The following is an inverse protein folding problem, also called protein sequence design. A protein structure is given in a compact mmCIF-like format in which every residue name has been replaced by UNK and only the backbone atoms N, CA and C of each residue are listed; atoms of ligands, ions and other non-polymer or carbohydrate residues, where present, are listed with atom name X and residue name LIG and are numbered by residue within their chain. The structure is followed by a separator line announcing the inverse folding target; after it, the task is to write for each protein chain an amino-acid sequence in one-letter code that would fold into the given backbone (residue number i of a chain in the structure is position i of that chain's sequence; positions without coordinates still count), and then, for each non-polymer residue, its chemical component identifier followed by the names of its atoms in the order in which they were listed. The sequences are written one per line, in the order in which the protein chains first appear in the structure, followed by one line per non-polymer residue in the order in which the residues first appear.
data_IF_783711504144
#
_entry.id   IF_783711504144
#
_cell.length_a   1.000
_cell.length_b   1.000
_cell.length_c   1.000
_cell.angle_alpha   90.00
_cell.angle_beta   90.00
_cell.angle_gamma   90.00
#
_symmetry.space_group_name_H-M   'P 1'
#
loop_
_entity.id
_entity.type
_entity.pdbx_description
1 polymer ?
#
# COMPACT_ATOMS: atom_id res chain seq x y z
N UNK A 1 6.84 -19.22 -1.13
CA UNK A 1 7.36 -18.09 0.08
C UNK A 1 8.53 -18.79 0.26
N UNK A 2 9.41 -20.16 -0.05
CA UNK A 2 10.62 -20.89 0.06
C UNK A 2 11.58 -20.09 -0.22
N UNK A 3 11.72 -18.85 -0.87
CA UNK A 3 12.90 -18.35 -1.23
C UNK A 3 13.26 -17.74 0.08
N UNK A 4 12.53 -16.97 0.67
CA UNK A 4 12.38 -16.08 2.19
C UNK A 4 12.92 -17.01 3.24
N UNK A 5 12.56 -17.97 3.58
CA UNK A 5 13.29 -19.39 4.20
C UNK A 5 14.54 -19.41 4.25
N UNK A 6 15.18 -19.68 2.87
CA UNK A 6 16.34 -19.73 2.42
C UNK A 6 17.42 -18.13 2.75
N UNK A 7 16.53 -17.19 2.58
CA UNK A 7 17.60 -15.94 2.89
C UNK A 7 17.86 -15.37 4.43
N UNK A 8 18.76 -14.43 4.15
CA UNK A 8 19.21 -13.66 5.08
C UNK A 8 17.84 -13.19 5.96
N UNK A 9 16.86 -13.31 5.76
CA UNK A 9 15.65 -12.69 6.53
C UNK A 9 14.63 -14.13 7.19
N UNK A 10 15.07 -15.09 7.39
CA UNK A 10 13.87 -16.10 7.63
C UNK A 10 12.84 -15.73 8.81
N UNK A 11 12.83 -14.69 9.23
CA UNK A 11 11.94 -14.05 10.30
C UNK A 11 10.84 -13.26 9.45
N UNK A 12 11.74 -12.83 8.56
CA UNK A 12 10.57 -11.62 7.68
C UNK A 12 9.81 -12.52 7.02
N UNK A 13 10.48 -13.75 6.88
CA UNK A 13 9.33 -14.77 6.04
C UNK A 13 8.36 -15.30 6.66
N UNK A 14 8.38 -15.49 8.10
CA UNK A 14 7.58 -15.64 8.92
C UNK A 14 6.33 -14.95 8.91
N UNK A 15 7.13 -13.51 9.76
CA UNK A 15 5.64 -12.31 9.50
C UNK A 15 5.40 -12.38 8.10
N UNK A 16 5.64 -12.32 7.06
CA UNK A 16 4.87 -12.05 5.76
C UNK A 16 3.63 -13.36 5.56
N UNK A 17 3.97 -14.95 6.23
CA UNK A 17 3.05 -15.11 6.43
C UNK A 17 2.24 -15.11 6.65
N UNK A 18 2.20 -14.93 8.33
CA UNK A 18 1.34 -14.47 9.44
C UNK A 18 0.59 -13.21 9.14
N UNK A 19 1.08 -12.27 8.66
CA UNK A 19 0.54 -11.21 7.80
C UNK A 19 -0.71 -11.50 6.73
N UNK A 20 0.01 -12.09 5.98
CA UNK A 20 -0.87 -12.17 4.58
C UNK A 20 -1.68 -13.71 5.23
N UNK A 21 -1.53 -14.84 5.83
CA UNK A 21 -2.22 -15.78 5.84
C UNK A 21 -3.39 -15.85 7.18
N UNK A 22 -3.66 -14.58 8.32
CA UNK A 22 -3.98 -14.13 9.46
C UNK A 22 -4.84 -12.62 9.38
N UNK A 23 -4.19 -12.04 8.76
CA UNK A 23 -4.43 -10.52 9.11
C UNK A 23 -5.20 -9.80 7.72
N UNK A 24 -4.44 -10.23 6.96
CA UNK A 24 -4.84 -9.40 5.39
C UNK A 24 -6.22 -10.81 4.92
N UNK A 25 -6.05 -11.60 5.40
CA UNK A 25 -7.26 -12.55 4.60
C UNK A 25 -7.92 -13.19 5.42
N UNK A 26 -8.29 -12.43 6.34
CA UNK A 26 -9.61 -12.31 7.42
C UNK A 26 -10.87 -11.17 6.86
N UNK A 27 -12.17 -12.02 6.74
CA UNK A 27 -13.24 -11.65 6.32
C UNK A 27 -13.88 -11.42 6.63
N UNK A 28 -14.00 -11.90 8.19
CA UNK A 28 -15.16 -11.48 9.28
C UNK A 28 -15.80 -10.19 9.25
N UNK A 29 -15.05 -9.29 8.73
CA UNK A 29 -15.28 -7.66 9.18
C UNK A 29 -15.16 -7.20 7.45
N UNK A 30 -14.28 -6.91 6.99
CA UNK A 30 -13.96 -6.43 5.65
C UNK A 30 -13.81 -7.40 4.45
N UNK A 31 -14.38 -6.95 3.40
CA UNK A 31 -14.36 -8.05 2.07
C UNK A 31 -12.65 -8.18 1.57
N UNK A 32 -12.59 -8.79 0.74
CA UNK A 32 -10.80 -8.64 0.43
C UNK A 32 -10.74 -7.18 -0.05
N UNK A 33 -11.67 -7.14 -0.69
CA UNK A 33 -11.90 -5.32 -1.51
C UNK A 33 -11.56 -4.49 -0.59
N UNK A 34 -12.81 -4.39 0.74
CA UNK A 34 -11.85 -3.40 1.20
C UNK A 34 -10.56 -4.01 2.30
N UNK A 35 -10.21 -4.43 2.40
CA UNK A 35 -9.17 -4.62 2.92
C UNK A 35 -8.36 -4.12 2.11
N UNK A 36 -7.96 -4.45 0.56
CA UNK A 36 -6.81 -3.77 -0.25
C UNK A 36 -7.19 -2.15 -0.29
N UNK A 37 -8.25 -2.11 -0.20
CA UNK A 37 -8.48 -0.52 0.00
C UNK A 37 -7.79 0.42 1.11
N UNK A 38 -7.98 -0.46 2.39
CA UNK A 38 -7.44 0.20 3.96
C UNK A 38 -5.96 0.34 3.24
N UNK A 39 -5.20 -1.03 2.76
CA UNK A 39 -3.95 -1.17 2.32
C UNK A 39 -3.03 -0.08 1.55
N UNK A 40 -4.11 0.11 0.48
CA UNK A 40 -3.40 1.15 -0.33
C UNK A 40 -3.50 2.27 0.35
N UNK A 41 -4.58 3.30 1.48
CA UNK A 41 -4.64 4.24 1.83
C UNK A 41 -3.72 4.25 2.94
N UNK A 42 -3.03 3.15 3.66
CA UNK A 42 -1.90 3.55 4.23
C UNK A 42 -0.92 3.75 3.61
N UNK A 43 -0.56 2.69 2.26
CA UNK A 43 0.84 3.07 1.57
C UNK A 43 1.06 4.44 1.04
N UNK A 44 0.15 4.73 0.69
CA UNK A 44 0.33 6.20 -0.21
C UNK A 44 0.88 7.07 0.66
N UNK A 45 0.44 7.80 2.22
CA UNK A 45 1.46 8.24 3.03
C UNK A 45 2.50 8.28 3.39
N UNK A 46 3.07 6.95 3.36
CA UNK A 46 4.06 6.55 3.84
C UNK A 46 5.47 6.52 2.55
N UNK A 47 5.14 6.95 1.13
CA UNK A 47 6.14 7.17 -0.08
C UNK A 47 6.85 5.75 -0.49
N UNK A 48 6.17 4.69 0.17
CA UNK A 48 6.56 3.00 -0.67
C UNK A 48 5.72 2.76 -1.63
N UNK A 49 6.61 3.52 -2.63
CA UNK A 49 5.86 3.18 -4.00
C UNK A 49 6.12 1.14 -4.55
N UNK A 50 7.01 0.92 -4.42
CA UNK A 50 7.34 -0.41 -4.14
C UNK A 50 6.44 -1.17 -3.98
N UNK A 51 5.65 -0.83 -2.60
CA UNK A 51 4.68 -1.92 -2.01
C UNK A 51 3.55 -1.79 -2.60
N UNK A 52 3.66 -0.18 -2.25
CA UNK A 52 1.72 0.37 -3.53
C UNK A 52 1.29 -0.23 -4.72
N UNK A 53 2.30 -0.43 -5.35
CA UNK A 53 2.43 -1.26 -7.04
C UNK A 53 1.67 -2.26 -6.80
N UNK A 54 2.10 -2.93 -6.48
CA UNK A 54 1.96 -4.59 -5.77
C UNK A 54 0.35 -4.31 -5.14
N UNK A 55 -0.15 -3.54 -4.36
CA UNK A 55 -1.38 -3.69 -3.48
C UNK A 55 -2.24 -3.19 -4.79
N UNK A 56 -2.05 -1.96 -5.60
CA UNK A 56 -2.88 -1.76 -6.19
C UNK A 56 -3.29 -2.97 -7.24
N UNK A 57 -2.57 -3.42 -7.97
CA UNK A 57 -2.68 -4.60 -8.52
C UNK A 57 -3.39 -5.42 -7.97
N UNK A 58 -2.98 -5.89 -6.48
CA UNK A 58 -3.32 -6.82 -6.01
C UNK A 58 -5.14 -6.70 -5.65
N UNK A 59 -5.39 -5.50 -5.98
CA UNK A 59 -6.78 -5.26 -5.43
C UNK A 59 -7.94 -4.90 -6.79
N UNK A 60 -7.07 -4.72 -7.77
CA UNK A 60 -7.98 -5.35 -8.80
C UNK A 60 -7.77 -6.87 -9.31
N UNK A 61 -6.76 -7.35 -9.10
CA UNK A 61 -7.11 -9.23 -8.99
C UNK A 61 -7.69 -9.54 -7.48
N UNK A 62 -8.30 -9.10 -6.85
CA UNK A 62 -9.27 -9.47 -5.72
C UNK A 62 -10.52 -9.01 -6.13
N UNK A 63 -10.81 -8.13 -7.75
CA UNK A 63 -12.35 -8.31 -7.66
C UNK A 63 -12.77 -6.72 -7.81
N UNK A 64 -11.65 -5.92 -6.92
CA UNK A 64 -11.98 -4.13 -7.21
C UNK A 64 -12.14 -3.95 -8.92
N UNK A 65 -12.46 -2.71 -9.00
CA UNK A 65 -12.97 -1.77 -10.45
C UNK A 65 -11.49 -0.92 -10.46
N UNK A 66 -11.23 -0.47 -11.69
CA UNK A 66 -9.43 0.52 -11.64
C UNK A 66 -10.48 1.72 -11.32
N UNK A 67 -11.86 1.81 -11.33
CA UNK A 67 -12.74 3.07 -11.27
C UNK A 67 -12.54 3.70 -9.05
N UNK A 68 -12.91 2.34 -8.57
CA UNK A 68 -12.88 2.04 -7.12
C UNK A 68 -11.03 2.45 -6.74
N UNK A 69 -10.29 1.86 -7.21
CA UNK A 69 -8.99 2.10 -6.91
C UNK A 69 -8.35 3.50 -6.97
N UNK A 70 -8.91 3.90 -7.51
CA UNK A 70 -8.35 5.40 -8.46
C UNK A 70 -9.69 6.73 -7.52
N UNK A 71 -10.74 6.40 -7.39
CA UNK A 71 -11.57 6.66 -6.24
C UNK A 71 -10.68 6.83 -5.03
N UNK A 72 -10.38 5.85 -4.28
CA UNK A 72 -9.29 5.65 -2.78
C UNK A 72 -8.10 6.12 -3.06
N UNK A 73 -7.65 6.02 -4.15
CA UNK A 73 -6.21 6.68 -4.25
C UNK A 73 -6.70 7.88 -4.41
N UNK A 74 -7.20 9.01 -5.06
CA UNK A 74 -7.61 10.22 -4.91
C UNK A 74 -7.64 10.40 -3.43
N UNK A 75 -8.90 9.99 -3.18
CA UNK A 75 -9.39 10.45 -1.92
C UNK A 75 -8.27 10.71 -0.77
N UNK A 76 -7.21 9.43 -0.54
CA UNK A 76 -6.15 9.62 0.58
C UNK A 76 -4.85 10.58 -0.27
N UNK A 77 -4.86 10.79 -1.19
CA UNK A 77 -3.80 12.02 -1.71
C UNK A 77 -4.57 13.12 -1.29
N UNK A 78 -5.85 13.74 -1.50
CA UNK A 78 -6.50 14.74 -0.85
C UNK A 78 -6.23 14.96 0.53
N UNK A 79 -6.45 14.00 1.25
CA UNK A 79 -6.08 13.75 3.22
C UNK A 79 -4.96 14.08 3.06
N UNK A 80 -3.91 13.51 2.42
CA UNK A 80 -2.63 13.54 2.67
C UNK A 80 -2.46 15.41 2.26
N UNK A 81 -2.73 16.06 1.28
CA UNK A 81 -2.58 17.15 0.98
C UNK A 81 -3.37 17.96 1.87
N UNK A 82 -4.49 17.93 2.21
CA UNK A 82 -5.22 18.90 3.24
C UNK A 82 -4.30 18.72 4.90
N UNK A 83 -3.89 17.76 5.03
CA UNK A 83 -2.92 17.14 6.32
C UNK A 83 -1.34 17.72 6.14
N UNK A 84 -1.38 18.82 4.62
CA UNK A 84 0.07 19.55 4.60
C UNK A 84 1.02 18.98 3.79
N UNK A 85 1.17 17.60 3.47
CA UNK A 85 1.70 16.96 2.50
C UNK A 85 2.16 17.39 1.35
N UNK A 86 3.32 16.98 0.08
CA UNK A 86 3.86 17.74 -1.07
C UNK A 86 4.61 17.06 -1.37
N UNK A 87 4.45 17.51 -2.54
CA UNK A 87 5.62 16.78 -3.59
C UNK A 87 6.98 17.14 -2.97
N UNK A 88 7.31 16.77 -2.42
CA UNK A 88 9.10 17.03 -2.08
C UNK A 88 10.39 17.90 -3.42
N UNK A 89 10.75 18.30 -3.35
CA UNK A 89 11.84 18.42 -4.29
C UNK A 89 13.20 17.92 -4.07
N UNK A 90 13.06 17.50 -5.44
CA UNK A 90 14.46 16.22 -5.75
C UNK A 90 15.52 16.42 -4.62
N UNK A 91 16.19 17.61 -4.63
CA UNK A 91 16.74 17.80 -3.33
C UNK A 91 16.80 18.06 -1.92
N UNK A 92 15.51 17.53 -1.94
CA UNK A 92 14.64 18.12 -0.47
C UNK A 92 15.58 17.27 0.54
N UNK A 93 16.10 17.75 1.98
CA UNK A 93 16.75 17.17 2.76
C UNK A 93 15.86 16.05 3.22
N UNK A 94 14.52 16.72 3.78
CA UNK A 94 13.62 16.40 4.29
C UNK A 94 12.47 17.40 3.99
N UNK A 95 11.63 16.91 4.86
CA UNK A 95 10.15 17.51 4.40
C UNK A 95 9.07 16.69 4.99
N UNK A 96 7.62 16.95 5.04
CA UNK A 96 6.81 16.60 5.10
C UNK A 96 5.56 16.34 3.85
N UNK A 97 6.03 15.01 3.26
CA UNK A 97 5.48 14.75 1.50
C UNK A 97 6.09 13.63 0.97
N UNK A 98 5.94 13.05 -0.19
CA UNK A 98 6.32 12.50 -1.13
C UNK A 98 7.78 12.50 -2.01
N UNK A 99 8.50 11.50 -1.79
CA UNK A 99 9.83 11.87 -2.83
C UNK A 99 9.95 11.57 -4.12
N UNK A 100 8.43 10.94 -4.02
CA UNK A 100 8.48 10.15 -5.66
C UNK A 100 6.73 10.43 -6.36
N UNK A 101 6.65 10.66 -7.52
CA UNK A 101 4.82 10.47 -8.09
C UNK A 101 4.59 9.17 -7.22
N UNK A 102 3.40 9.40 -7.09
CA UNK A 102 2.02 8.38 -6.10
C UNK A 102 2.06 7.73 -6.95
N UNK A 103 2.46 5.91 -7.23
CA UNK A 103 1.69 5.43 -7.75
C UNK A 103 0.54 5.14 -8.46
N UNK A 104 0.17 4.44 -9.77
CA UNK A 104 -1.07 4.90 -9.71
C UNK A 104 -1.35 3.69 -10.24
N UNK A 105 -2.86 2.57 -10.77
CA UNK A 105 -2.88 1.38 -11.39
C UNK A 105 -2.28 1.36 -12.67
#
# INVERSE_FOLDING_TARGET
MGQLERSGAPDLGLLARLTYGYVLSNTDVLTPVETSFVLIASLIPQDVNPQLKGHLRGALNGGASEDEVRAVRDVVIKICEASGMKKLQDNAIGGWGWRSEVANV
#
